data_IF_539154519066
#
_entry.id   IF_539154519066
#
_cell.length_a   1.000
_cell.length_b   1.000
_cell.length_c   1.000
_cell.angle_alpha   90.00
_cell.angle_beta   90.00
_cell.angle_gamma   90.00
#
_symmetry.space_group_name_H-M   'P 1'
#
loop_
_entity.id
_entity.type
_entity.pdbx_description
1 polymer ?
#
# COMPACT_ATOMS: atom_id res chain seq x y z
N UNK A 1 15.22 3.90 7.84
CA UNK A 1 16.52 3.24 8.43
C UNK A 1 17.51 3.00 7.34
N UNK A 2 17.13 1.58 6.43
CA UNK A 2 18.09 1.50 4.99
C UNK A 2 17.86 1.85 4.04
N UNK A 3 16.66 2.97 3.58
CA UNK A 3 16.56 3.71 2.83
C UNK A 3 16.30 5.39 3.27
N UNK A 4 16.35 5.56 4.25
CA UNK A 4 15.75 7.02 4.69
C UNK A 4 16.77 7.72 4.42
N UNK A 5 16.47 8.92 4.44
CA UNK A 5 17.27 10.05 4.69
C UNK A 5 17.96 10.63 5.30
N UNK A 6 19.22 10.92 5.88
CA UNK A 6 20.30 11.41 6.53
C UNK A 6 19.46 12.50 7.45
N UNK A 7 19.68 12.15 8.48
CA UNK A 7 19.22 13.50 9.75
C UNK A 7 17.22 13.48 9.23
N UNK A 8 16.54 12.59 9.29
CA UNK A 8 15.41 12.39 8.54
C UNK A 8 14.01 11.69 9.97
N UNK A 9 13.33 12.19 10.35
CA UNK A 9 12.54 11.46 11.23
C UNK A 9 11.11 10.99 10.46
N UNK A 10 10.68 9.67 10.40
CA UNK A 10 9.95 8.80 10.04
C UNK A 10 9.02 8.60 10.64
N UNK A 11 7.84 9.31 10.75
CA UNK A 11 6.55 9.88 12.05
C UNK A 11 5.03 9.23 11.22
N UNK A 12 4.65 7.87 11.84
CA UNK A 12 3.10 8.31 11.40
C UNK A 12 2.69 6.89 11.05
N UNK A 13 1.38 6.54 10.68
CA UNK A 13 0.81 5.45 10.25
C UNK A 13 0.36 5.37 8.84
N UNK A 14 0.87 5.83 8.00
CA UNK A 14 0.52 6.19 6.58
C UNK A 14 1.18 5.14 5.82
N UNK A 15 2.68 4.71 6.16
CA UNK A 15 3.01 3.25 5.61
C UNK A 15 2.11 1.95 5.74
N UNK A 16 1.30 1.71 6.68
CA UNK A 16 0.49 0.67 6.99
C UNK A 16 -0.85 1.10 6.23
N UNK A 17 -1.26 2.43 6.03
CA UNK A 17 -2.61 2.65 5.13
C UNK A 17 -2.13 2.26 3.64
N UNK A 18 -0.69 2.48 3.19
CA UNK A 18 -0.87 2.34 1.71
C UNK A 18 -0.50 0.58 1.91
N UNK A 19 0.30 -0.43 2.73
CA UNK A 19 0.24 -1.62 3.08
C UNK A 19 -1.06 -2.13 2.43
N UNK A 20 -2.26 -1.25 3.87
CA UNK A 20 -3.96 -2.20 3.21
C UNK A 20 -4.22 -1.95 2.06
N UNK A 21 -3.51 -0.78 1.23
CA UNK A 21 -4.36 -0.34 -0.27
C UNK A 21 -3.62 -1.32 -0.93
N UNK A 22 -2.31 -1.56 -0.81
CA UNK A 22 -1.50 -2.79 -1.41
C UNK A 22 -2.12 -4.03 -1.43
N UNK A 23 -2.28 -4.23 0.30
CA UNK A 23 -3.18 -5.47 0.03
C UNK A 23 -4.05 -5.90 -0.91
N UNK A 24 -5.04 -4.91 -0.35
CA UNK A 24 -6.58 -5.37 -0.87
C UNK A 24 -6.17 -4.93 -2.41
N UNK A 25 -5.79 -4.66 -3.25
CA UNK A 25 -5.77 -4.23 -4.75
C UNK A 25 -5.42 -5.23 -5.33
N UNK A 26 -4.04 -5.89 -4.79
CA UNK A 26 -3.32 -7.20 -5.32
C UNK A 26 -4.23 -8.52 -5.25
N UNK A 27 -5.17 -8.45 -3.91
CA UNK A 27 -6.01 -9.78 -3.42
C UNK A 27 -7.27 -9.49 -4.00
N UNK A 28 -7.64 -8.63 -4.58
CA UNK A 28 -9.06 -8.50 -5.60
C UNK A 28 -8.37 -8.74 -6.88
N UNK A 29 -7.12 -8.42 -7.51
CA UNK A 29 -6.99 -9.24 -8.27
C UNK A 29 -6.34 -10.54 -8.74
N UNK A 30 -5.40 -10.87 -7.79
CA UNK A 30 -5.36 -12.60 -7.83
C UNK A 30 -6.36 -13.39 -7.19
N UNK A 31 -7.02 -13.27 -6.13
CA UNK A 31 -8.14 -14.35 -5.69
C UNK A 31 -9.60 -14.42 -6.73
N UNK A 32 -9.99 -13.28 -7.27
CA UNK A 32 -10.92 -12.70 -8.06
C UNK A 32 -12.26 -13.47 -7.38
N UNK A 33 -12.70 -13.83 -6.13
CA UNK A 33 -13.48 -13.84 -5.65
C UNK A 33 -14.50 -12.61 -5.71
N UNK A 34 -15.77 -12.83 -5.59
CA UNK A 34 -16.87 -11.37 -5.76
C UNK A 34 -16.12 -10.55 -4.60
N UNK A 35 -16.09 -11.23 -3.01
CA UNK A 35 -16.20 -10.61 -2.21
C UNK A 35 -14.72 -9.65 -2.24
N UNK A 36 -13.37 -10.28 -2.91
CA UNK A 36 -12.57 -9.77 -2.70
C UNK A 36 -12.19 -8.48 -3.58
N UNK A 37 -13.36 -8.50 -4.96
CA UNK A 37 -12.73 -7.67 -5.88
C UNK A 37 -13.94 -6.34 -5.19
N UNK A 38 -15.18 -6.37 -4.67
CA UNK A 38 -15.63 -5.75 -4.11
C UNK A 38 -15.40 -5.11 -2.97
N UNK A 39 -14.25 -5.64 -2.39
CA UNK A 39 -13.39 -5.11 -0.92
C UNK A 39 -12.19 -3.98 -2.14
N UNK A 40 -11.79 -4.46 -3.50
CA UNK A 40 -10.60 -4.01 -3.64
C UNK A 40 -11.06 -2.48 -4.55
N UNK A 41 -12.80 -2.34 -5.01
CA UNK A 41 -13.08 -1.83 -5.42
C UNK A 41 -13.34 -0.48 -4.86
N UNK A 42 -13.81 -0.52 -3.18
CA UNK A 42 -14.45 0.42 -2.34
C UNK A 42 -13.05 1.01 -1.96
N UNK A 43 -11.85 -0.01 -1.53
CA UNK A 43 -10.87 0.71 -1.26
C UNK A 43 -10.17 1.57 -2.54
N UNK A 44 -10.20 1.44 -3.50
CA UNK A 44 -10.03 2.21 -4.77
C UNK A 44 -10.72 3.33 -4.97
N UNK A 45 -12.14 3.39 -4.92
CA UNK A 45 -13.01 4.62 -4.63
C UNK A 45 -12.95 5.44 -3.80
N UNK A 46 -12.17 5.33 -2.43
CA UNK A 46 -12.09 5.93 -1.06
C UNK A 46 -10.57 6.00 -0.86
N UNK A 47 -9.46 5.61 -1.35
CA UNK A 47 -8.38 5.49 -1.10
C UNK A 47 -7.64 5.87 -2.17
N UNK A 48 -8.09 5.65 -3.49
CA UNK A 48 -7.53 5.19 -4.67
C UNK A 48 -6.68 6.61 -5.38
N UNK A 49 -6.72 7.95 -4.86
CA UNK A 49 -6.43 9.38 -4.59
C UNK A 49 -4.69 9.28 -3.67
N UNK A 50 -4.70 8.63 -2.78
CA UNK A 50 -3.44 8.56 -2.14
C UNK A 50 -2.18 7.70 -2.94
N UNK A 51 -2.52 7.53 -3.71
CA UNK A 51 -1.47 6.20 -4.39
C UNK A 51 -0.27 7.27 -5.01
N UNK A 52 -0.83 8.55 -5.01
CA UNK A 52 0.34 9.75 -5.86
C UNK A 52 1.37 9.55 -4.67
N UNK A 53 1.05 9.53 -3.34
CA UNK A 53 1.49 9.40 -2.14
C UNK A 53 2.99 9.07 -2.31
N UNK A 54 3.16 7.92 -3.32
CA UNK A 54 4.25 6.90 -3.54
C UNK A 54 5.64 7.91 -4.29
N UNK A 55 4.87 9.28 -4.71
CA UNK A 55 6.16 9.74 -5.64
C UNK A 55 6.99 10.58 -4.53
N UNK A 56 8.07 11.55 -4.90
CA UNK A 56 8.54 12.65 -3.90
C UNK A 56 8.41 13.56 -4.38
N UNK A 57 6.90 14.13 -4.82
CA UNK A 57 6.72 15.33 -5.03
C UNK A 57 5.61 16.00 -3.97
N UNK A 58 5.68 15.57 -2.54
CA UNK A 58 5.21 16.63 -1.28
C UNK A 58 6.71 16.58 -0.55
N UNK A 59 7.18 17.69 0.15
CA UNK A 59 8.37 18.08 1.03
C UNK A 59 7.77 17.43 2.35
N UNK A 60 8.06 17.45 3.11
CA UNK A 60 8.27 16.27 4.21
C UNK A 60 7.64 15.35 4.69
N UNK A 61 6.59 14.54 3.54
CA UNK A 61 6.18 13.36 2.87
C UNK A 61 7.38 12.46 2.90
N UNK A 62 7.04 11.23 4.14
CA UNK A 62 7.85 9.79 3.26
C UNK A 62 7.29 9.08 2.57
N UNK A 63 7.37 9.55 1.10
CA UNK A 63 7.20 8.64 -0.25
C UNK A 63 7.52 7.32 0.21
N UNK A 64 8.47 7.44 0.28
CA UNK A 64 9.69 5.73 0.46
C UNK A 64 8.95 4.63 1.65
N UNK A 65 8.13 5.36 2.50
CA UNK A 65 7.23 4.69 3.41
C UNK A 65 6.01 4.11 3.36
N UNK A 66 5.27 5.44 1.53
CA UNK A 66 4.04 4.91 1.22
C UNK A 66 4.74 3.73 0.35
N UNK A 67 5.82 3.81 -0.60
CA UNK A 67 5.96 2.52 -1.91
C UNK A 67 6.28 1.51 -1.15
N UNK A 68 7.62 1.67 -0.01
CA UNK A 68 7.25 0.26 0.84
C UNK A 68 6.12 -0.66 1.44
N UNK A 69 5.39 0.46 1.67
CA UNK A 69 4.32 -0.55 2.41
C UNK A 69 3.06 -0.56 1.25
N UNK A 70 3.07 0.20 0.23
CA UNK A 70 2.64 -0.75 -1.18
C UNK A 70 3.10 -1.48 -1.43
N UNK A 71 4.17 -1.87 -2.02
CA UNK A 71 4.84 -2.89 -1.92
C UNK A 71 4.75 -4.28 -0.76
N UNK A 72 4.97 -4.11 0.03
CA UNK A 72 4.89 -4.62 1.55
C UNK A 72 3.06 -5.96 1.26
N UNK A 73 1.99 -4.47 1.04
CA UNK A 73 0.53 -4.90 1.27
C UNK A 73 0.86 -6.01 -0.27
N UNK A 74 1.20 -5.83 -1.31
CA UNK A 74 1.05 -6.66 -2.77
C UNK A 74 1.48 -8.05 -2.41
N UNK A 75 2.85 -7.71 -2.43
CA UNK A 75 3.65 -9.08 -1.57
C UNK A 75 2.79 -9.86 -0.44
N UNK A 76 2.30 -9.78 0.76
CA UNK A 76 1.24 -9.97 1.56
C UNK A 76 -0.10 -10.69 1.31
N UNK A 77 -0.11 -9.86 -0.10
CA UNK A 77 -1.65 -10.51 -0.68
C UNK A 77 -0.90 -11.69 -1.39
N UNK A 78 -0.24 -11.82 -2.21
CA UNK A 78 0.36 -12.81 -3.13
C UNK A 78 0.16 -14.36 -2.10
N UNK A 79 1.03 -13.94 -0.95
CA UNK A 79 1.76 -15.11 -0.21
C UNK A 79 0.61 -15.58 0.36
N UNK A 80 -0.35 -14.88 0.90
CA UNK A 80 -1.95 -15.09 1.46
C UNK A 80 -2.64 -15.76 0.38
N UNK A 81 -3.05 -15.83 -0.30
CA UNK A 81 -3.95 -15.77 -1.48
C UNK A 81 -3.16 -17.20 -2.11
N UNK A 82 -1.96 -17.24 -2.17
CA UNK A 82 -1.36 -19.07 -2.49
C UNK A 82 -1.25 -20.36 -1.33
N UNK A 83 -1.95 -19.59 -0.42
CA UNK A 83 -1.84 -20.21 0.78
C UNK A 83 -3.33 -20.89 1.02
N UNK A 84 -4.41 -20.57 0.22
CA UNK A 84 -5.88 -20.73 1.03
C UNK A 84 -6.13 -21.75 -0.85
#
# INVERSE_FOLDING_TARGET
WLFGGVNTLHLGASGIVFGYLGYLLTRGYLERSGPAILLALVALFLYGGIIWGVLPIQNGVSWLGHLFGLIGGGVAARMLVESV
#
